data_IF_308239544487
#
_entry.id   IF_308239544487
#
_cell.length_a   1.000
_cell.length_b   1.000
_cell.length_c   1.000
_cell.angle_alpha   90.00
_cell.angle_beta   90.00
_cell.angle_gamma   90.00
#
_symmetry.space_group_name_H-M   'P 1'
#
loop_
_entity.id
_entity.type
_entity.pdbx_description
1 polymer ?
#
# COMPACT_ATOMS: atom_id res chain seq x y z
N UNK A 1 5.38 -8.55 13.57
CA UNK A 1 5.89 -9.10 12.72
C UNK A 1 4.88 -9.95 12.59
N UNK A 2 3.93 -9.34 11.46
CA UNK A 2 2.68 -10.29 10.76
C UNK A 2 3.11 -10.82 9.44
N UNK A 3 2.71 -12.06 9.27
CA UNK A 3 2.82 -13.09 8.41
C UNK A 3 1.48 -13.41 7.34
N UNK A 4 1.02 -13.29 6.16
CA UNK A 4 0.26 -13.97 5.40
C UNK A 4 0.50 -14.97 4.95
N UNK A 5 -0.18 -15.73 4.33
CA UNK A 5 -0.29 -17.54 3.39
C UNK A 5 -1.46 -17.22 2.37
N UNK A 6 -1.34 -16.94 1.00
CA UNK A 6 -2.61 -17.03 0.38
C UNK A 6 -1.98 -17.88 -1.29
N UNK A 7 -3.20 -18.30 -1.61
CA UNK A 7 -2.87 -18.91 -2.91
C UNK A 7 -2.35 -17.62 -4.21
N UNK A 8 -1.59 -18.43 -4.98
CA UNK A 8 -1.00 -17.58 -6.22
C UNK A 8 -1.94 -17.31 -7.31
N UNK A 9 -2.44 -16.35 -7.16
CA UNK A 9 -4.15 -15.91 -8.28
C UNK A 9 -3.21 -16.38 -9.37
N UNK A 10 -4.64 -16.93 -10.49
CA UNK A 10 -4.21 -16.94 -11.83
C UNK A 10 -3.25 -15.93 -12.79
N UNK A 11 -3.35 -14.81 -12.71
CA UNK A 11 -2.62 -13.99 -13.79
C UNK A 11 -1.28 -13.98 -13.33
N UNK A 12 -0.93 -14.28 -12.16
CA UNK A 12 0.77 -14.81 -11.48
C UNK A 12 1.22 -15.93 -11.61
N UNK A 13 0.61 -16.72 -11.80
CA UNK A 13 1.36 -18.32 -11.41
C UNK A 13 2.08 -18.85 -12.50
N UNK A 14 1.88 -18.64 -13.62
CA UNK A 14 3.01 -18.02 -15.04
C UNK A 14 4.36 -18.07 -14.76
N UNK A 15 4.30 -17.13 -13.57
CA UNK A 15 5.54 -15.99 -13.06
C UNK A 15 6.22 -16.67 -11.88
N UNK A 16 6.21 -17.80 -11.31
CA UNK A 16 6.29 -18.61 -10.14
C UNK A 16 6.89 -20.59 -10.90
N UNK A 17 7.94 -20.86 -10.75
CA UNK A 17 8.04 -22.22 -11.02
C UNK A 17 6.90 -23.42 -10.21
N UNK A 18 7.12 -24.57 -11.40
CA UNK A 18 5.63 -25.37 -11.35
C UNK A 18 5.76 -26.09 -9.88
N UNK A 19 4.37 -26.13 -9.39
CA UNK A 19 4.50 -26.72 -8.03
C UNK A 19 4.18 -25.36 -6.97
N UNK A 20 4.26 -24.35 -7.47
CA UNK A 20 4.30 -23.22 -6.24
C UNK A 20 3.01 -22.62 -6.48
N UNK A 21 1.96 -22.59 -5.41
CA UNK A 21 0.73 -22.60 -5.56
C UNK A 21 0.60 -21.36 -4.27
N UNK A 22 1.62 -21.26 -3.31
CA UNK A 22 1.37 -20.06 -2.45
C UNK A 22 2.24 -19.15 -2.72
N UNK A 23 2.02 -17.63 -1.59
CA UNK A 23 2.81 -16.64 -1.63
C UNK A 23 2.78 -16.86 -0.28
N UNK A 24 3.83 -16.25 0.31
CA UNK A 24 4.18 -16.27 1.79
C UNK A 24 4.57 -14.60 1.65
N UNK A 25 3.85 -13.78 2.54
CA UNK A 25 4.09 -12.18 2.80
C UNK A 25 4.31 -11.56 3.78
N UNK A 26 5.46 -10.80 4.34
CA UNK A 26 6.00 -10.44 5.98
C UNK A 26 5.22 -9.06 5.50
N UNK A 27 4.56 -8.53 6.51
CA UNK A 27 4.76 -6.74 6.28
C UNK A 27 5.50 -5.93 6.82
N UNK A 28 5.53 -5.20 6.76
CA UNK A 28 6.32 -3.90 7.16
C UNK A 28 5.58 -2.39 7.01
N UNK A 29 5.89 -1.75 7.76
CA UNK A 29 5.53 0.07 7.78
C UNK A 29 6.74 0.42 7.55
N UNK A 30 6.38 1.83 7.13
CA UNK A 30 7.55 2.92 7.02
C UNK A 30 6.88 4.24 7.05
N UNK A 31 6.57 4.53 8.30
CA UNK A 31 6.31 6.20 8.29
C UNK A 31 7.79 7.01 7.66
N UNK A 32 7.04 7.91 7.03
CA UNK A 32 7.74 8.94 6.53
C UNK A 32 7.67 10.31 7.84
N UNK A 33 8.75 11.24 7.92
CA UNK A 33 8.18 12.44 8.33
C UNK A 33 6.77 13.23 7.82
N UNK A 34 7.55 13.11 5.79
CA UNK A 34 6.53 14.17 5.26
C UNK A 34 6.03 13.32 3.95
N UNK A 35 5.31 14.02 3.11
CA UNK A 35 5.51 13.33 1.92
C UNK A 35 6.69 13.55 1.01
N UNK A 36 7.35 12.78 0.22
CA UNK A 36 8.48 12.99 -0.76
C UNK A 36 7.56 13.01 -2.04
N UNK A 37 8.10 13.51 -3.13
CA UNK A 37 8.84 13.35 -4.31
C UNK A 37 8.95 11.81 -4.92
N UNK A 38 8.16 11.42 -5.36
CA UNK A 38 8.14 9.89 -6.11
C UNK A 38 9.11 10.07 -7.51
N UNK A 39 10.16 9.21 -7.92
CA UNK A 39 10.66 9.12 -9.38
C UNK A 39 10.29 7.42 -9.51
N UNK A 40 8.99 7.13 -9.80
CA UNK A 40 8.86 6.28 -10.84
C UNK A 40 10.45 5.44 -11.29
N UNK A 41 10.42 4.23 -11.36
CA UNK A 41 11.36 2.90 -12.21
C UNK A 41 10.32 2.78 -13.43
N UNK A 42 10.10 3.43 -14.62
CA UNK A 42 9.37 2.35 -15.98
C UNK A 42 9.32 1.15 -16.16
N UNK A 43 10.10 0.50 -15.75
CA UNK A 43 10.03 -1.10 -15.56
C UNK A 43 9.24 -1.60 -14.93
N UNK A 44 8.88 -0.86 -13.97
CA UNK A 44 8.07 -1.54 -12.85
C UNK A 44 6.98 -1.08 -12.29
N UNK A 45 6.76 0.37 -12.37
CA UNK A 45 5.60 1.02 -12.02
C UNK A 45 4.82 2.33 -13.43
N UNK A 46 4.10 2.45 -13.38
CA UNK A 46 3.56 3.43 -14.11
C UNK A 46 3.09 4.61 -13.67
N UNK A 47 2.49 4.65 -12.42
CA UNK A 47 1.86 5.71 -11.84
C UNK A 47 2.25 5.71 -10.26
N UNK A 48 1.84 6.62 -9.89
CA UNK A 48 1.82 6.94 -8.41
C UNK A 48 0.86 7.80 -7.74
N UNK A 49 0.68 7.89 -6.67
CA UNK A 49 -0.42 8.87 -6.12
C UNK A 49 -0.54 8.67 -4.15
N UNK A 50 -0.88 10.19 -3.45
CA UNK A 50 -0.44 10.11 -1.95
C UNK A 50 -2.41 9.56 -1.94
N UNK A 51 -2.92 8.93 -1.20
CA UNK A 51 -3.89 8.60 -0.48
C UNK A 51 -4.38 8.74 0.47
N UNK A 52 -5.37 9.09 1.61
CA UNK A 52 -5.90 9.04 2.47
C UNK A 52 -5.89 7.23 2.70
N UNK A 53 -5.65 6.70 3.80
CA UNK A 53 -5.51 5.03 4.18
C UNK A 53 -6.76 4.26 3.58
N UNK A 54 -7.90 5.29 3.97
CA UNK A 54 -9.80 4.38 3.02
C UNK A 54 -9.01 3.95 1.83
N UNK A 55 -8.87 5.37 1.02
CA UNK A 55 -8.99 5.28 -0.34
C UNK A 55 -7.89 4.30 -0.84
N UNK A 56 -6.89 4.24 -0.02
CA UNK A 56 -5.81 3.30 -0.59
C UNK A 56 -6.32 1.91 -0.40
N UNK A 57 -6.93 1.64 0.66
CA UNK A 57 -7.42 0.22 0.94
C UNK A 57 -8.68 -0.37 0.27
N UNK A 58 -9.41 0.92 -0.35
CA UNK A 58 -10.40 0.53 -1.73
C UNK A 58 -9.87 0.61 -3.21
N UNK A 59 -9.12 0.93 -3.44
CA UNK A 59 -8.20 0.84 -4.46
C UNK A 59 -7.18 -0.53 -4.57
N UNK A 60 -6.95 -1.30 -3.51
CA UNK A 60 -5.63 -2.01 -4.20
C UNK A 60 -6.49 -3.13 -4.18
N UNK A 61 -6.05 -3.94 -5.32
CA UNK A 61 -6.33 -4.72 -5.99
C UNK A 61 -5.37 -6.43 -4.99
N UNK A 62 -4.60 -5.96 -4.30
CA UNK A 62 -4.17 -7.53 -3.67
C UNK A 62 -5.06 -6.87 -2.14
N UNK A 63 -6.07 -7.91 -1.94
CA UNK A 63 -6.78 -7.64 -0.84
C UNK A 63 -5.96 -8.22 0.48
N UNK A 64 -4.76 -8.46 0.82
CA UNK A 64 -3.66 -8.84 1.63
C UNK A 64 -3.00 -7.35 1.78
N UNK A 65 -2.88 -6.44 0.68
CA UNK A 65 -2.57 -4.87 1.02
C UNK A 65 -3.23 -4.29 1.46
N UNK A 66 -4.86 -4.16 1.16
CA UNK A 66 -6.22 -3.54 1.90
C UNK A 66 -5.85 -4.02 3.16
N UNK A 67 -5.72 -5.68 3.49
CA UNK A 67 -5.62 -5.84 4.93
C UNK A 67 -4.65 -5.09 5.96
N UNK A 68 -3.42 -5.41 5.38
CA UNK A 68 -2.04 -4.76 5.47
C UNK A 68 -2.02 -3.17 6.10
N UNK A 69 -2.98 -2.39 4.62
CA UNK A 69 -3.31 -1.18 4.98
C UNK A 69 -3.94 -0.23 6.43
N UNK A 70 -5.29 -1.54 5.87
CA UNK A 70 -6.29 -1.33 7.45
C UNK A 70 -6.06 -1.04 8.88
N UNK A 71 -5.11 -2.47 9.07
CA UNK A 71 -4.37 -2.77 10.38
C UNK A 71 -3.32 -2.43 11.03
N UNK A 72 -2.18 -2.04 9.93
CA UNK A 72 -1.29 -1.20 10.36
C UNK A 72 -1.81 -0.25 11.00
N UNK A 73 -2.87 1.24 9.98
CA UNK A 73 -3.20 2.32 10.74
C UNK A 73 -3.94 2.08 11.57
N UNK A 74 -4.66 1.21 12.11
CA UNK A 74 -5.80 1.09 13.50
C UNK A 74 -4.28 0.93 14.62
N UNK A 75 -3.82 -0.49 14.22
CA UNK A 75 -2.42 0.00 14.64
C UNK A 75 -1.58 1.18 15.28
N UNK A 76 -0.96 2.04 14.50
CA UNK A 76 -0.28 3.24 14.34
C UNK A 76 -1.05 4.20 15.17
N UNK A 77 -2.80 3.99 15.59
CA UNK A 77 -3.09 5.56 15.68
C UNK A 77 -3.53 4.93 17.31
N UNK A 78 -3.34 3.48 17.92
CA UNK A 78 -3.13 2.94 19.05
C UNK A 78 -1.41 3.54 19.63
N UNK A 79 -1.08 4.07 19.03
CA UNK A 79 0.51 3.72 19.30
C UNK A 79 1.20 5.62 19.44
N UNK A 80 0.52 5.93 18.54
CA UNK A 80 0.87 7.70 18.49
C UNK A 80 0.06 8.83 19.65
N UNK A 81 1.05 10.20 19.48
CA UNK A 81 -0.21 11.01 20.58
C UNK A 81 -1.06 11.33 19.61
N UNK A 82 -2.56 11.93 20.10
CA UNK A 82 -3.42 12.41 19.20
C UNK A 82 -2.46 13.42 17.99
N UNK A 83 -2.99 13.37 16.74
CA UNK A 83 -2.82 14.65 15.96
C UNK A 83 -4.17 15.23 15.77
N UNK A 84 -3.87 16.43 16.51
CA UNK A 84 -4.99 17.46 15.73
C UNK A 84 -5.37 17.28 14.04
N UNK A 85 -6.66 17.45 13.92
CA UNK A 85 -6.98 17.21 12.54
C UNK A 85 -7.54 18.96 12.12
N UNK A 86 -6.09 19.49 11.50
CA UNK A 86 -6.03 20.11 10.77
C UNK A 86 -6.04 20.04 8.71
N UNK A 87 -7.07 19.51 8.33
CA UNK A 87 -7.01 19.53 7.31
C UNK A 87 -7.25 20.81 6.12
N UNK A 88 -6.21 20.59 5.49
CA UNK A 88 -5.93 21.46 4.62
C UNK A 88 -5.59 21.13 3.25
N UNK A 89 -6.84 20.78 2.66
CA UNK A 89 -7.22 19.97 0.98
C UNK A 89 -5.45 20.95 0.15
N UNK A 90 -4.82 20.28 0.34
CA UNK A 90 -3.85 20.62 -0.59
C UNK A 90 -4.19 20.04 -2.22
N UNK A 91 -5.10 20.96 -3.15
CA UNK A 91 -4.98 20.76 -4.42
C UNK A 91 -4.20 20.58 -5.55
N UNK A 92 -4.61 18.68 -5.61
CA UNK A 92 -3.16 18.31 -6.49
C UNK A 92 -3.83 19.10 -8.12
N UNK A 93 -3.66 19.67 -8.56
CA UNK A 93 -4.06 19.98 -10.00
C UNK A 93 -2.75 18.95 -10.78
N UNK A 94 -3.59 17.80 -11.20
CA UNK A 94 -3.11 17.08 -12.36
C UNK A 94 -3.05 18.19 -13.68
N UNK A 95 -1.43 18.16 -13.89
CA UNK A 95 -1.16 19.23 -15.11
C UNK A 95 -1.19 17.74 -16.25
N UNK A 96 -2.11 17.75 -17.06
CA UNK A 96 -1.69 16.51 -18.09
C UNK A 96 -0.56 16.94 -19.07
N UNK A 97 -0.27 16.03 -19.88
CA UNK A 97 1.14 15.84 -20.97
C UNK A 97 0.95 16.83 -21.61
#
# INVERSE_FOLDING_TARGET
RHTERFPVIHPWRTRYAPGVHYNREHWFALCLPDRRTIRLNPAEHVEHRWLPFYRAAALASSWTNRDAILQIVAGMAQTGPAVSADETPLDVRLQPI
#
